data_IF_216004955019
#
_entry.id   IF_216004955019
#
_cell.length_a   1.000
_cell.length_b   1.000
_cell.length_c   1.000
_cell.angle_alpha   90.00
_cell.angle_beta   90.00
_cell.angle_gamma   90.00
#
_symmetry.space_group_name_H-M   'P 1'
#
loop_
_entity.id
_entity.type
_entity.pdbx_description
1 polymer ?
#
# COMPACT_ATOMS: atom_id res chain seq x y z
N UNK A 1 -24.19 -14.91 52.47
CA UNK A 1 -23.00 -16.25 52.44
C UNK A 1 -21.56 -15.09 53.50
N UNK A 2 -21.32 -15.93 54.39
CA UNK A 2 -20.85 -15.27 55.71
C UNK A 2 -18.56 -15.07 54.97
N UNK A 3 -18.97 -14.13 54.54
CA UNK A 3 -17.83 -13.19 53.75
C UNK A 3 -17.07 -12.36 54.99
N UNK A 4 -15.51 -12.56 55.09
CA UNK A 4 -14.34 -11.77 56.13
C UNK A 4 -13.36 -10.59 55.11
N UNK A 5 -13.84 -9.08 55.66
CA UNK A 5 -12.82 -8.49 54.77
C UNK A 5 -11.70 -8.86 55.51
N UNK A 6 -10.66 -8.51 54.11
CA UNK A 6 -9.36 -8.72 54.19
C UNK A 6 -8.59 -7.72 53.52
N UNK A 7 -8.69 -6.72 53.75
CA UNK A 7 -7.79 -5.20 53.90
C UNK A 7 -7.93 -5.03 52.10
N UNK A 8 -6.98 -3.85 51.80
CA UNK A 8 -7.29 -3.86 50.01
C UNK A 8 -6.63 -4.03 49.39
N UNK A 9 -6.76 -4.15 47.88
CA UNK A 9 -5.55 -4.45 47.05
C UNK A 9 -5.83 -2.55 46.48
N UNK A 10 -4.63 -1.92 46.11
CA UNK A 10 -4.93 -0.83 45.73
C UNK A 10 -3.95 -1.03 44.07
N UNK A 11 -4.38 -0.67 43.05
CA UNK A 11 -4.30 -0.04 41.81
C UNK A 11 -3.93 0.94 41.00
N UNK A 12 -3.47 1.65 40.51
CA UNK A 12 -2.99 2.50 39.78
C UNK A 12 -3.42 2.47 38.47
N UNK A 13 -4.45 3.03 37.81
CA UNK A 13 -5.56 2.71 36.80
C UNK A 13 -5.25 3.79 35.61
N UNK A 14 -4.44 3.52 34.91
CA UNK A 14 -4.27 5.03 33.44
C UNK A 14 -6.34 5.04 33.44
N UNK A 15 -5.98 6.74 33.30
CA UNK A 15 -7.65 6.95 32.41
C UNK A 15 -7.75 7.77 31.51
N UNK A 16 -8.03 8.30 30.21
CA UNK A 16 -8.41 8.69 29.32
C UNK A 16 -8.14 10.47 29.62
N UNK A 17 -7.35 10.79 29.03
CA UNK A 17 -7.19 12.64 29.26
C UNK A 17 -7.27 13.41 27.98
N UNK A 18 -7.45 14.51 27.86
CA UNK A 18 -7.32 15.58 27.16
C UNK A 18 -6.83 15.79 26.76
N UNK A 19 -5.43 16.08 27.82
CA UNK A 19 -4.68 16.27 27.51
C UNK A 19 -3.08 15.40 27.38
N UNK A 20 -2.71 15.18 26.70
CA UNK A 20 -1.65 14.12 26.64
C UNK A 20 -0.42 14.84 27.51
N UNK A 21 -0.01 15.60 28.12
CA UNK A 21 0.81 16.24 28.79
C UNK A 21 0.98 16.09 30.05
N UNK A 22 -0.83 15.72 30.31
CA UNK A 22 -1.36 15.58 31.70
C UNK A 22 -1.46 14.30 31.88
N UNK A 23 -0.91 13.12 32.40
CA UNK A 23 -1.11 11.76 32.44
C UNK A 23 -2.50 11.64 33.89
N UNK A 24 -3.86 11.26 33.56
CA UNK A 24 -4.39 10.80 34.59
C UNK A 24 -4.68 9.57 35.40
N UNK A 25 -4.40 9.38 36.77
CA UNK A 25 -4.04 7.72 37.61
C UNK A 25 -4.88 8.20 38.16
N UNK A 26 -5.75 7.02 38.40
CA UNK A 26 -7.25 6.72 39.18
C UNK A 26 -6.40 5.72 39.98
N UNK A 27 -6.29 5.91 41.55
CA UNK A 27 -5.96 5.13 42.93
C UNK A 27 -6.83 4.45 43.20
N UNK A 28 -7.02 2.87 42.48
CA UNK A 28 -8.56 2.70 42.89
C UNK A 28 -7.89 1.41 44.42
N UNK A 29 -8.72 1.37 45.48
CA UNK A 29 -8.75 0.72 46.09
C UNK A 29 -9.65 -0.58 46.09
N UNK A 30 -9.37 -2.31 45.81
CA UNK A 30 -10.33 -2.90 45.59
C UNK A 30 -10.34 -3.79 46.61
N UNK A 31 -11.66 -3.89 47.52
CA UNK A 31 -11.71 -4.85 48.61
C UNK A 31 -11.69 -6.09 48.59
N UNK A 32 -10.74 -6.65 49.36
CA UNK A 32 -10.56 -8.55 49.13
C UNK A 32 -11.86 -9.02 50.07
N UNK A 33 -12.03 -10.01 50.14
CA UNK A 33 -13.04 -10.96 50.89
C UNK A 33 -12.37 -12.18 50.48
N UNK A 34 -12.92 -13.02 51.71
CA UNK A 34 -12.64 -14.39 52.25
C UNK A 34 -13.95 -15.19 52.11
N UNK A 35 -13.85 -16.63 52.12
CA UNK A 35 -15.72 -16.77 52.24
C UNK A 35 -14.78 -18.23 53.49
N UNK A 36 -15.60 -17.53 54.90
CA UNK A 36 -15.69 -18.29 55.79
C UNK A 36 -15.64 -20.17 55.83
N UNK A 37 -16.50 -20.51 54.62
CA UNK A 37 -17.00 -21.90 54.70
C UNK A 37 -16.12 -22.71 53.58
N UNK A 38 -15.46 -22.13 52.67
CA UNK A 38 -14.67 -22.86 51.23
C UNK A 38 -13.08 -21.82 51.31
N UNK A 39 -13.49 -21.35 52.24
CA UNK A 39 -11.67 -20.47 52.49
C UNK A 39 -11.02 -19.63 51.19
N UNK A 40 -12.16 -19.94 50.11
CA UNK A 40 -11.38 -18.98 48.58
C UNK A 40 -11.39 -17.76 49.12
N UNK A 41 -10.64 -17.06 48.48
CA UNK A 41 -9.98 -15.22 47.95
C UNK A 41 -11.07 -15.13 47.24
N UNK A 42 -11.79 -13.76 47.19
CA UNK A 42 -12.42 -12.72 45.90
C UNK A 42 -12.05 -11.44 46.78
N UNK A 43 -11.93 -10.74 45.14
CA UNK A 43 -11.95 -9.43 44.88
C UNK A 43 -13.03 -8.60 44.33
N UNK A 44 -13.39 -7.63 44.80
CA UNK A 44 -14.28 -6.25 44.64
C UNK A 44 -13.79 -6.38 42.92
N UNK A 45 -14.82 -6.55 41.55
CA UNK A 45 -14.68 -5.99 40.64
C UNK A 45 -15.38 -4.52 40.48
N UNK A 46 -14.65 -4.23 39.66
CA UNK A 46 -15.04 -2.43 39.28
C UNK A 46 -15.35 -2.36 37.82
N UNK A 47 -16.39 -1.59 37.35
CA UNK A 47 -16.59 -1.23 35.83
C UNK A 47 -15.42 -0.74 35.02
N UNK A 48 -14.83 0.65 36.09
CA UNK A 48 -13.78 1.11 35.49
C UNK A 48 -12.54 0.77 34.40
N UNK A 49 -12.43 -1.19 35.28
CA UNK A 49 -11.18 -1.64 34.59
C UNK A 49 -11.64 -3.56 35.00
N UNK A 50 -10.92 -3.74 33.67
CA UNK A 50 -10.94 -5.33 34.09
C UNK A 50 -10.50 -6.15 34.78
N UNK A 51 -10.51 -7.45 35.22
CA UNK A 51 -9.46 -7.63 36.08
C UNK A 51 -8.07 -8.01 35.67
N UNK A 52 -7.14 -7.61 36.56
CA UNK A 52 -5.33 -7.87 36.37
C UNK A 52 -5.06 -6.49 35.17
N UNK A 53 -6.01 -5.53 34.89
CA UNK A 53 -5.45 -4.46 33.79
C UNK A 53 -5.45 -3.44 35.02
N UNK A 54 -4.31 -2.57 34.20
CA UNK A 54 -4.35 -1.39 34.83
C UNK A 54 -4.67 -0.04 33.64
N UNK A 55 -5.49 -0.65 32.74
CA UNK A 55 -5.90 0.65 31.92
C UNK A 55 -7.16 0.51 32.13
N UNK A 56 -7.95 1.62 32.02
CA UNK A 56 -9.13 1.85 31.75
C UNK A 56 -9.99 1.38 30.70
N UNK A 57 -11.24 1.28 31.16
CA UNK A 57 -12.38 0.51 30.09
C UNK A 57 -12.38 1.87 29.30
N UNK A 58 -12.58 3.46 29.72
CA UNK A 58 -12.74 4.39 28.82
C UNK A 58 -11.62 4.38 28.18
N UNK A 59 -10.08 4.12 28.51
CA UNK A 59 -9.00 4.54 27.64
C UNK A 59 -8.96 3.35 26.95
N UNK A 60 -9.05 1.97 26.99
CA UNK A 60 -9.56 1.22 25.49
C UNK A 60 -10.30 1.75 24.79
N UNK A 61 -11.73 2.60 25.04
CA UNK A 61 -12.54 2.41 23.99
C UNK A 61 -11.88 4.13 23.07
N UNK A 62 -11.04 4.66 24.41
CA UNK A 62 -10.51 6.13 23.44
C UNK A 62 -9.35 5.79 22.17
N UNK A 63 -8.81 4.56 22.61
CA UNK A 63 -7.49 4.14 21.81
C UNK A 63 -8.33 3.04 20.52
N UNK A 64 -9.36 2.93 20.71
CA UNK A 64 -9.90 2.06 19.44
C UNK A 64 -10.47 3.01 18.74
N UNK A 65 -10.97 4.24 19.53
CA UNK A 65 -11.80 5.51 18.60
C UNK A 65 -10.35 5.90 17.59
N UNK A 66 -9.63 6.20 18.14
CA UNK A 66 -8.19 6.92 17.40
C UNK A 66 -7.16 5.99 16.29
N UNK A 67 -7.62 4.50 16.32
CA UNK A 67 -7.44 3.40 15.01
C UNK A 67 -8.63 3.28 14.62
N UNK A 68 -9.59 4.20 14.37
CA UNK A 68 -10.27 4.14 12.87
C UNK A 68 -9.94 5.59 12.47
N UNK A 69 -9.22 6.47 12.70
CA UNK A 69 -8.23 7.60 12.28
C UNK A 69 -7.11 7.51 11.70
N UNK A 70 -6.92 8.04 10.54
CA UNK A 70 -5.86 7.84 9.92
C UNK A 70 -4.55 8.42 10.58
N UNK A 71 -4.45 7.76 11.73
CA UNK A 71 -2.71 7.88 12.71
C UNK A 71 -1.97 6.99 13.06
N UNK A 72 -1.24 6.76 12.95
CA UNK A 72 0.15 6.19 13.89
C UNK A 72 -0.62 5.23 14.85
N UNK A 73 0.10 3.77 15.37
CA UNK A 73 0.10 3.40 16.50
C UNK A 73 0.80 4.45 17.77
N UNK A 74 1.69 4.61 17.00
CA UNK A 74 3.20 5.15 18.10
C UNK A 74 2.33 6.87 18.31
N UNK A 75 1.64 7.16 18.12
CA UNK A 75 1.05 8.15 18.09
C UNK A 75 0.01 8.46 18.63
N UNK A 76 -1.16 7.67 18.93
CA UNK A 76 -2.05 7.01 19.32
C UNK A 76 -1.79 6.89 21.23
N UNK A 77 -0.70 5.69 21.01
CA UNK A 77 0.63 5.55 22.44
C UNK A 77 0.77 6.72 22.97
N UNK A 78 1.60 7.81 22.22
CA UNK A 78 1.82 9.17 22.98
C UNK A 78 1.18 9.72 23.70
N UNK A 79 -0.23 10.30 22.63
CA UNK A 79 -1.47 10.64 23.43
C UNK A 79 -2.48 10.28 24.32
N UNK A 80 -2.30 8.85 24.65
CA UNK A 80 -3.09 8.29 25.43
C UNK A 80 -2.20 7.80 26.74
N UNK A 81 -0.74 8.14 26.26
CA UNK A 81 0.14 8.15 27.71
C UNK A 81 0.66 6.43 27.92
N UNK A 82 0.19 5.95 26.95
CA UNK A 82 0.86 3.95 27.14
C UNK A 82 1.56 3.94 26.06
N UNK A 83 1.62 2.56 27.13
CA UNK A 83 2.56 1.80 25.30
C UNK A 83 1.91 1.29 24.19
N UNK A 84 2.98 1.24 23.04
CA UNK A 84 2.65 1.09 21.41
C UNK A 84 1.96 -0.54 21.85
N UNK A 85 2.63 -1.99 22.81
CA UNK A 85 2.18 -3.10 22.87
C UNK A 85 1.04 -2.50 23.73
N UNK A 86 0.60 -1.95 24.26
CA UNK A 86 -0.73 -1.76 24.58
C UNK A 86 -2.11 -1.58 23.50
N UNK A 87 -1.46 -0.63 22.72
CA UNK A 87 -2.01 -0.03 21.40
C UNK A 87 -2.67 -1.56 20.90
N UNK A 88 -1.59 -2.22 20.79
CA UNK A 88 -1.51 -3.48 19.86
C UNK A 88 -2.44 -4.65 20.26
N UNK A 89 -2.78 -4.68 21.81
CA UNK A 89 -3.83 -5.72 22.49
C UNK A 89 -4.62 -5.21 22.72
N UNK A 90 -4.87 -3.64 22.92
CA UNK A 90 -5.89 -3.66 22.60
C UNK A 90 -6.71 -3.34 21.29
N UNK A 91 -5.88 -3.45 20.00
CA UNK A 91 -6.84 -3.91 18.99
C UNK A 91 -6.76 -5.23 18.84
N UNK A 92 -6.01 -5.76 19.08
CA UNK A 92 -5.63 -7.61 19.61
C UNK A 92 -6.82 -8.41 19.98
N UNK A 93 -7.62 -7.70 21.19
CA UNK A 93 -8.90 -8.24 21.81
C UNK A 93 -9.77 -8.00 20.86
N UNK A 94 -10.15 -6.55 20.62
CA UNK A 94 -11.26 -6.44 19.02
C UNK A 94 -11.34 -7.25 18.31
N UNK A 95 -10.25 -7.60 17.61
CA UNK A 95 -10.80 -8.36 16.31
C UNK A 95 -10.97 -9.58 16.33
N UNK A 96 -11.22 -10.14 17.33
CA UNK A 96 -12.50 -11.43 17.79
C UNK A 96 -13.60 -11.11 17.31
N UNK A 97 -14.56 -9.70 17.31
CA UNK A 97 -15.51 -9.20 17.27
C UNK A 97 -15.79 -9.14 15.79
N UNK A 98 -14.94 -8.66 14.98
CA UNK A 98 -15.38 -8.56 13.53
C UNK A 98 -15.87 -10.45 13.08
N UNK A 99 -17.07 -10.13 12.55
CA UNK A 99 -17.56 -11.61 11.33
C UNK A 99 -17.59 -10.73 10.42
N UNK A 100 -16.23 -11.72 9.08
CA UNK A 100 -16.36 -11.00 8.39
C UNK A 100 -17.55 -11.66 7.45
N UNK A 101 -18.60 -10.84 7.15
CA UNK A 101 -19.85 -10.96 6.52
C UNK A 101 -19.22 -11.20 4.87
N UNK A 102 -19.40 -12.90 4.14
CA UNK A 102 -18.66 -13.61 2.71
C UNK A 102 -20.38 -13.55 1.95
N UNK A 103 -21.49 -11.95 2.28
CA UNK A 103 -22.40 -12.17 1.56
C UNK A 103 -22.36 -10.88 0.72
N UNK A 104 -21.37 -9.99 0.66
CA UNK A 104 -21.22 -8.77 -0.09
C UNK A 104 -19.83 -8.49 -0.10
N UNK A 105 -19.89 -8.29 -1.55
CA UNK A 105 -18.20 -7.53 -2.58
C UNK A 105 -18.68 -6.29 -3.53
N UNK A 106 -17.97 -5.25 -3.07
CA UNK A 106 -18.00 -3.83 -3.69
C UNK A 106 -18.23 -4.28 -5.51
N UNK A 107 -18.56 -3.77 -6.25
CA UNK A 107 -19.01 -4.34 -7.61
C UNK A 107 -17.62 -3.70 -8.61
N UNK A 108 -16.86 -3.11 -7.70
CA UNK A 108 -15.71 -2.67 -8.30
C UNK A 108 -14.10 -3.18 -7.70
N UNK A 109 -13.38 -3.91 -7.98
CA UNK A 109 -12.54 -4.08 -6.57
C UNK A 109 -10.91 -3.62 -7.47
N UNK A 110 -10.12 -3.43 -6.68
CA UNK A 110 -8.69 -2.94 -7.03
C UNK A 110 -7.92 -4.11 -5.96
N UNK A 111 -7.14 -4.83 -6.70
CA UNK A 111 -5.61 -5.77 -6.31
C UNK A 111 -4.54 -4.98 -6.71
N UNK A 112 -3.41 -5.17 -5.64
CA UNK A 112 -2.54 -4.45 -5.47
C UNK A 112 -1.97 -5.29 -4.34
N UNK A 113 0.03 -5.22 -4.31
CA UNK A 113 0.07 -5.84 -3.21
C UNK A 113 1.64 -4.43 -2.41
N UNK A 114 1.81 -4.79 -1.05
CA UNK A 114 2.36 -3.85 -0.55
C UNK A 114 3.47 -4.63 -0.09
N UNK A 115 4.73 -3.95 0.93
CA UNK A 115 5.46 -4.57 1.57
C UNK A 115 5.10 -4.30 3.16
N UNK A 116 4.76 -5.83 3.47
CA UNK A 116 4.26 -5.54 5.28
C UNK A 116 5.49 -5.66 5.82
N UNK A 117 4.81 -6.13 6.97
CA UNK A 117 5.62 -7.18 8.07
C UNK A 117 7.15 -7.88 7.25
N UNK A 118 8.01 -7.80 8.00
CA UNK A 118 9.09 -8.74 7.57
C UNK A 118 9.81 -8.76 5.81
N UNK A 119 9.13 -7.41 5.59
CA UNK A 119 9.06 -7.26 3.59
C UNK A 119 8.71 -8.32 3.48
N UNK A 120 7.97 -8.95 3.25
CA UNK A 120 6.97 -10.34 2.72
C UNK A 120 6.25 -9.14 1.79
N UNK A 121 5.58 -9.21 0.59
CA UNK A 121 4.51 -8.78 -0.01
C UNK A 121 3.12 -9.60 0.29
N UNK A 122 2.75 -8.77 0.90
CA UNK A 122 0.79 -8.75 1.71
C UNK A 122 -0.44 -8.74 0.11
N UNK A 123 -0.94 -8.88 0.06
CA UNK A 123 -1.76 -8.82 -0.89
C UNK A 123 -3.20 -7.63 -0.12
N UNK A 124 -3.84 -7.07 -1.20
CA UNK A 124 -4.73 -5.96 -0.77
C UNK A 124 -5.81 -5.73 -1.77
N UNK A 125 -7.13 -5.71 -1.33
CA UNK A 125 -8.06 -5.95 -1.70
C UNK A 125 -8.97 -3.98 -1.56
N UNK A 126 -9.18 -3.34 -2.20
CA UNK A 126 -9.88 -2.08 -2.11
C UNK A 126 -11.21 -2.06 -2.62
N UNK A 127 -12.15 -1.44 -2.48
CA UNK A 127 -12.96 -0.93 -2.73
C UNK A 127 -12.70 -0.19 -4.16
N UNK A 128 -13.32 -0.32 -5.26
CA UNK A 128 -12.49 1.13 -6.74
C UNK A 128 -12.98 1.99 -6.74
N UNK A 129 -14.61 2.27 -5.85
CA UNK A 129 -15.22 3.48 -6.02
C UNK A 129 -15.14 4.53 -4.83
N UNK A 130 -14.56 4.20 -3.61
CA UNK A 130 -14.30 4.76 -2.60
C UNK A 130 -12.61 4.31 -1.63
N UNK A 131 -11.88 3.64 -2.71
CA UNK A 131 -10.98 3.29 -1.76
C UNK A 131 -10.81 2.78 -0.22
N UNK A 132 -11.52 2.43 0.11
CA UNK A 132 -12.15 1.62 1.05
C UNK A 132 -11.10 0.13 1.20
N UNK A 133 -10.52 -0.40 2.22
CA UNK A 133 -9.63 -1.32 2.31
C UNK A 133 -11.05 -2.46 2.98
N UNK A 134 -11.35 -3.46 1.99
CA UNK A 134 -12.19 -4.49 2.03
C UNK A 134 -11.61 -5.80 2.27
N UNK A 135 -10.29 -6.02 2.19
CA UNK A 135 -9.65 -6.97 2.81
C UNK A 135 -7.76 -6.96 2.55
N UNK A 136 -6.72 -6.99 3.58
CA UNK A 136 -5.31 -7.52 3.72
C UNK A 136 -5.47 -8.93 3.89
N UNK A 137 -4.61 -9.11 2.96
CA UNK A 137 -4.07 -11.08 3.30
C UNK A 137 -2.48 -10.85 3.42
N UNK A 138 -1.87 -11.47 4.46
CA UNK A 138 -0.44 -11.83 4.56
C UNK A 138 0.13 -12.62 3.42
N UNK A 139 -0.53 -13.26 2.62
CA UNK A 139 0.22 -13.55 1.60
C UNK A 139 -0.57 -13.42 0.55
N UNK A 140 0.31 -12.91 -1.07
CA UNK A 140 -0.52 -12.89 -2.86
C UNK A 140 -0.63 -14.69 -3.47
N UNK A 141 -0.34 -15.76 -2.31
CA UNK A 141 -0.37 -16.87 -2.90
C UNK A 141 -2.00 -17.38 -3.42
N UNK A 142 -1.90 -18.12 -4.68
CA UNK A 142 -2.65 -18.11 -5.74
C UNK A 142 -4.10 -18.96 -4.64
N UNK A 143 -3.34 -20.14 -3.58
CA UNK A 143 -4.21 -21.30 -3.22
C UNK A 143 -5.02 -19.97 -1.73
N UNK A 144 -4.15 -18.85 -1.63
CA UNK A 144 -4.69 -18.14 -0.15
C UNK A 144 -5.75 -17.80 -0.78
N UNK A 145 -5.38 -16.27 -1.87
CA UNK A 145 -6.82 -15.65 -2.56
C UNK A 145 -8.38 -16.57 -3.35
N UNK A 146 -7.62 -17.50 -3.68
CA UNK A 146 -8.95 -18.35 -4.17
C UNK A 146 -10.04 -19.09 -2.79
N UNK A 147 -8.68 -19.28 -1.79
CA UNK A 147 -9.45 -19.59 -0.69
C UNK A 147 -10.46 -18.86 0.10
N UNK A 148 -9.88 -17.48 0.01
CA UNK A 148 -10.35 -16.52 0.72
C UNK A 148 -11.57 -15.77 -0.05
N UNK A 149 -11.69 -15.94 -1.22
CA UNK A 149 -12.13 -14.98 -2.21
C UNK A 149 -13.87 -16.35 -2.13
N UNK A 150 -13.69 -17.75 -2.33
CA UNK A 150 -14.21 -19.13 -2.32
C UNK A 150 -15.41 -19.21 -1.11
N UNK A 151 -14.61 -18.00 0.14
CA UNK A 151 -15.95 -17.83 1.34
C UNK A 151 -16.67 -17.18 1.04
N UNK A 152 -17.22 -16.22 -0.72
CA UNK A 152 -18.26 -15.11 -0.69
C UNK A 152 -19.56 -15.98 -1.37
N UNK A 153 -20.40 -15.69 -1.05
CA UNK A 153 -21.55 -16.45 -2.31
C UNK A 153 -21.56 -16.31 -3.00
N UNK A 154 -22.00 -16.91 -3.80
CA UNK A 154 -22.19 -17.54 -5.74
C UNK A 154 -22.49 -15.92 -5.72
N UNK A 155 -23.53 -15.34 -5.08
CA UNK A 155 -24.40 -13.82 -5.81
C UNK A 155 -23.42 -12.54 -5.71
N UNK A 156 -22.59 -12.95 -4.40
CA UNK A 156 -21.46 -11.40 -4.23
C UNK A 156 -20.44 -11.90 -5.39
N UNK A 157 -20.30 -13.02 -5.35
CA UNK A 157 -19.01 -12.80 -6.63
C UNK A 157 -19.24 -12.60 -7.69
N UNK A 158 -20.31 -12.86 -8.67
CA UNK A 158 -21.67 -12.41 -9.51
C UNK A 158 -21.92 -10.75 -9.33
N UNK A 159 -21.98 -10.43 -8.50
CA UNK A 159 -22.08 -8.91 -8.17
C UNK A 159 -20.89 -8.26 -8.59
N UNK A 160 -19.61 -8.73 -8.90
CA UNK A 160 -18.29 -7.70 -9.02
C UNK A 160 -18.54 -7.55 -11.01
N UNK A 161 -18.37 -6.25 -10.76
CA UNK A 161 -18.14 -6.11 -12.20
C UNK A 161 -16.91 -5.62 -13.19
N UNK A 162 -15.78 -5.12 -12.10
CA UNK A 162 -14.54 -4.55 -12.58
C UNK A 162 -13.81 -5.52 -11.19
N UNK A 163 -12.35 -5.80 -12.15
CA UNK A 163 -11.93 -6.40 -10.90
C UNK A 163 -9.72 -4.88 -11.62
N UNK A 164 -9.64 -4.17 -10.86
CA UNK A 164 -8.37 -3.25 -11.55
C UNK A 164 -7.16 -3.82 -10.98
N UNK A 165 -6.38 -4.10 -11.74
CA UNK A 165 -5.15 -5.17 -11.12
C UNK A 165 -3.46 -4.59 -11.73
N UNK A 166 -2.51 -4.55 -11.55
CA UNK A 166 -1.54 -4.66 -12.15
C UNK A 166 -1.07 -5.96 -13.36
N UNK A 167 -0.33 -5.59 -14.16
CA UNK A 167 -0.03 -6.64 -15.47
C UNK A 167 0.33 -8.53 -14.88
N UNK A 168 0.11 -8.63 -13.74
CA UNK A 168 0.43 -9.98 -13.35
C UNK A 168 -0.45 -10.92 -13.91
N UNK A 169 -0.30 -11.85 -14.66
CA UNK A 169 -0.84 -12.67 -15.52
C UNK A 169 -1.84 -13.81 -14.78
N UNK A 170 -0.94 -14.07 -13.20
CA UNK A 170 -1.49 -14.86 -12.39
C UNK A 170 -2.88 -14.74 -10.95
N UNK A 171 -2.93 -13.06 -11.28
CA UNK A 171 -3.91 -12.28 -10.61
C UNK A 171 -5.43 -12.43 -11.54
N UNK A 172 -5.06 -12.53 -13.06
CA UNK A 172 -6.18 -12.75 -14.05
C UNK A 172 -6.64 -14.16 -13.55
N UNK A 173 -5.96 -14.87 -13.62
CA UNK A 173 -6.41 -16.56 -13.56
C UNK A 173 -7.67 -16.30 -11.94
N UNK A 174 -7.03 -15.64 -10.84
CA UNK A 174 -7.86 -15.68 -10.05
C UNK A 174 -9.06 -15.08 -10.06
N UNK A 175 -9.38 -13.50 -11.07
CA UNK A 175 -10.42 -13.21 -11.45
C UNK A 175 -11.27 -14.02 -11.99
N UNK A 176 -10.88 -14.46 -13.38
CA UNK A 176 -11.70 -15.47 -13.82
C UNK A 176 -12.32 -16.44 -13.01
N UNK A 177 -11.50 -17.27 -11.79
CA UNK A 177 -11.65 -18.27 -11.06
C UNK A 177 -13.20 -18.06 -10.56
N UNK A 178 -12.47 -16.72 -9.41
CA UNK A 178 -13.42 -16.33 -8.56
C UNK A 178 -14.81 -15.18 -9.31
N UNK A 179 -14.39 -14.44 -9.72
CA UNK A 179 -15.61 -13.17 -10.44
C UNK A 179 -16.54 -14.17 -11.92
N UNK A 180 -17.09 -14.16 -12.02
CA UNK A 180 -18.02 -14.85 -13.35
C UNK A 180 -17.79 -13.60 -14.23
N UNK A 181 -18.14 -12.65 -13.78
CA UNK A 181 -19.05 -11.79 -14.52
C UNK A 181 -18.25 -10.40 -14.93
N UNK A 182 -16.71 -10.59 -14.05
CA UNK A 182 -15.96 -9.50 -13.81
C UNK A 182 -15.31 -8.69 -14.99
N UNK A 183 -14.78 -7.55 -15.50
CA UNK A 183 -13.94 -7.41 -16.25
C UNK A 183 -12.59 -7.16 -15.82
N UNK A 184 -11.98 -7.22 -16.01
CA UNK A 184 -10.03 -7.41 -15.95
C UNK A 184 -9.88 -5.80 -16.75
N UNK A 185 -9.72 -4.74 -15.71
CA UNK A 185 -8.81 -3.75 -15.52
C UNK A 185 -7.39 -3.56 -15.34
N UNK A 186 -6.42 -3.19 -16.73
CA UNK A 186 -5.45 -3.06 -16.53
C UNK A 186 -4.83 -1.84 -15.62
N UNK A 187 -4.44 -1.14 -14.68
CA UNK A 187 -3.82 -0.34 -14.07
C UNK A 187 -2.76 0.76 -14.47
N UNK A 188 -3.45 1.69 -15.12
CA UNK A 188 -2.30 2.71 -16.01
C UNK A 188 -1.00 3.11 -15.84
N UNK A 189 -0.93 3.08 -13.83
CA UNK A 189 0.37 3.43 -13.38
C UNK A 189 1.32 2.36 -13.74
N UNK A 190 0.94 0.95 -13.51
CA UNK A 190 1.86 -0.28 -13.84
C UNK A 190 1.95 -0.37 -15.27
N UNK A 191 1.06 -0.07 -15.99
CA UNK A 191 1.34 0.11 -17.70
C UNK A 191 2.52 0.84 -17.83
N UNK A 192 2.72 2.33 -17.17
CA UNK A 192 3.47 3.14 -18.18
C UNK A 192 4.57 2.61 -17.23
N UNK A 193 4.66 2.60 -15.93
CA UNK A 193 5.80 1.87 -15.40
C UNK A 193 6.95 0.74 -15.89
N UNK A 194 6.16 0.29 -16.52
CA UNK A 194 6.53 -1.26 -17.25
C UNK A 194 7.22 -0.84 -18.43
N UNK A 195 6.68 0.33 -19.16
CA UNK A 195 7.58 0.75 -20.32
C UNK A 195 8.50 1.88 -20.50
N UNK A 196 8.66 2.63 -19.24
CA UNK A 196 9.77 3.76 -18.18
C UNK A 196 10.56 2.89 -18.33
N UNK A 197 10.33 1.98 -17.58
CA UNK A 197 11.58 0.67 -17.54
C UNK A 197 12.48 -0.23 -18.34
N UNK A 198 11.38 -0.23 -19.30
CA UNK A 198 12.15 -0.99 -20.69
C UNK A 198 12.95 -0.30 -21.43
N UNK A 199 12.21 1.24 -21.41
CA UNK A 199 13.01 2.25 -22.14
C UNK A 199 14.37 2.64 -21.41
N UNK A 200 14.40 2.46 -20.31
CA UNK A 200 15.52 3.14 -19.17
C UNK A 200 16.48 2.08 -19.57
N UNK A 201 16.05 0.57 -19.77
CA UNK A 201 16.90 -0.93 -19.67
C UNK A 201 17.60 -0.84 -20.66
N UNK A 202 17.14 -0.31 -22.38
CA UNK A 202 17.34 0.28 -23.31
C UNK A 202 18.52 1.41 -23.28
N UNK A 203 18.35 2.45 -22.84
CA UNK A 203 19.25 3.59 -22.91
C UNK A 203 20.38 3.34 -21.74
N UNK A 204 20.22 2.44 -21.05
CA UNK A 204 21.46 1.68 -20.20
C UNK A 204 22.39 1.08 -21.21
N UNK A 205 21.41 0.20 -22.01
CA UNK A 205 22.50 -0.46 -23.01
C UNK A 205 22.95 0.21 -24.22
N UNK A 206 22.67 0.71 -24.51
CA UNK A 206 22.84 2.20 -25.71
C UNK A 206 24.18 2.99 -25.11
N UNK A 207 23.82 3.32 -23.61
CA UNK A 207 24.97 3.83 -22.61
C UNK A 207 26.19 3.58 -22.77
N UNK A 208 25.81 2.12 -22.85
CA UNK A 208 27.31 1.43 -22.18
C UNK A 208 28.26 0.83 -23.77
N UNK A 209 27.65 0.99 -24.62
CA UNK A 209 28.51 1.43 -26.27
C UNK A 209 29.42 2.51 -26.25
N UNK A 210 29.12 3.47 -25.89
CA UNK A 210 30.29 4.51 -25.87
C UNK A 210 31.04 4.12 -25.15
N UNK A 211 32.41 5.17 -24.75
CA UNK A 211 33.01 5.21 -23.64
C UNK A 211 32.86 5.91 -22.82
N UNK A 212 33.42 5.76 -21.66
CA UNK A 212 32.48 6.59 -20.05
C UNK A 212 33.02 7.92 -20.37
N UNK A 213 34.68 8.50 -20.60
CA UNK A 213 34.73 9.76 -20.80
C UNK A 213 34.07 10.23 -22.02
N UNK A 214 33.28 9.60 -22.99
CA UNK A 214 32.78 10.61 -24.26
C UNK A 214 31.36 11.27 -23.27
N UNK A 215 31.28 12.10 -24.30
CA UNK A 215 30.11 13.40 -24.41
C UNK A 215 28.35 12.27 -24.60
N UNK A 216 28.42 10.86 -24.86
CA UNK A 216 27.54 10.45 -25.74
C UNK A 216 26.88 9.68 -24.47
N UNK A 217 28.12 9.54 -23.43
CA UNK A 217 27.90 8.48 -22.23
C UNK A 217 27.31 9.21 -21.21
N UNK A 218 28.02 10.30 -20.77
CA UNK A 218 27.63 11.39 -19.90
C UNK A 218 25.78 12.39 -20.07
N UNK A 219 25.58 12.43 -21.50
CA UNK A 219 24.38 12.69 -21.83
C UNK A 219 23.35 12.32 -20.92
N UNK A 220 23.77 10.33 -21.49
CA UNK A 220 22.74 9.09 -21.64
C UNK A 220 22.84 9.26 -19.99
N UNK A 221 23.74 9.29 -19.10
CA UNK A 221 24.12 8.69 -17.79
C UNK A 221 23.41 9.80 -16.72
N UNK A 222 24.46 10.95 -16.69
CA UNK A 222 24.26 11.61 -15.69
C UNK A 222 22.56 12.52 -15.64
N UNK A 223 21.58 12.59 -16.56
CA UNK A 223 20.21 13.24 -16.55
C UNK A 223 19.03 11.90 -16.81
N UNK A 224 19.59 11.03 -16.26
CA UNK A 224 18.82 10.04 -16.71
C UNK A 224 17.33 9.98 -16.31
N UNK A 225 17.06 10.48 -15.17
CA UNK A 225 15.45 10.91 -15.26
C UNK A 225 14.66 11.92 -16.07
N UNK A 226 15.36 12.63 -16.89
CA UNK A 226 15.00 13.25 -17.61
C UNK A 226 14.01 12.93 -18.89
N UNK A 227 14.70 11.56 -19.52
CA UNK A 227 14.29 10.33 -20.09
C UNK A 227 13.01 9.62 -19.83
N UNK A 228 12.64 9.92 -18.98
CA UNK A 228 11.70 8.84 -17.87
C UNK A 228 10.69 10.15 -17.87
N UNK A 229 10.80 11.38 -18.19
CA UNK A 229 9.74 12.46 -18.06
C UNK A 229 8.73 12.21 -19.75
N UNK A 230 7.96 13.05 -19.40
CA UNK A 230 7.05 13.38 -20.75
C UNK A 230 7.69 14.56 -21.56
N UNK A 231 7.68 14.61 -22.50
CA UNK A 231 8.25 15.49 -23.33
C UNK A 231 8.45 17.09 -23.30
N UNK A 232 6.26 16.78 -23.12
CA UNK A 232 6.01 18.41 -22.73
C UNK A 232 6.02 18.89 -21.38
N UNK A 233 6.76 18.04 -20.09
CA UNK A 233 7.05 18.58 -19.16
C UNK A 233 8.25 18.76 -19.06
N UNK A 234 9.46 18.79 -20.05
CA UNK A 234 10.54 19.07 -20.33
C UNK A 234 10.58 20.49 -20.20
N UNK A 235 11.91 21.19 -19.19
CA UNK A 235 12.42 22.83 -19.56
C UNK A 235 12.84 22.95 -20.94
N UNK A 236 12.14 23.88 -21.50
CA UNK A 236 12.09 24.26 -23.00
C UNK A 236 13.27 25.87 -22.95
N UNK A 237 13.23 26.61 -22.04
CA UNK A 237 13.49 28.18 -21.66
C UNK A 237 14.87 27.94 -21.32
N UNK A 238 15.28 27.67 -19.81
CA UNK A 238 16.01 28.03 -19.47
C UNK A 238 17.48 26.74 -19.19
N UNK A 239 18.48 27.33 -19.78
CA UNK A 239 19.40 26.33 -19.92
C UNK A 239 19.99 26.27 -19.24
N UNK A 240 20.57 25.52 -18.32
CA UNK A 240 21.37 25.09 -17.42
C UNK A 240 23.13 24.11 -17.28
N UNK A 241 24.57 24.81 -16.72
CA UNK A 241 25.33 24.21 -17.37
C UNK A 241 25.11 22.94 -16.56
N UNK A 242 26.23 22.03 -17.19
CA UNK A 242 26.36 20.58 -16.70
C UNK A 242 28.07 20.25 -16.83
N UNK A 243 28.58 19.92 -15.24
CA UNK A 243 29.76 19.71 -15.16
C UNK A 243 30.18 18.43 -16.15
N UNK A 244 29.32 17.46 -16.42
CA UNK A 244 29.85 15.67 -17.10
C UNK A 244 29.61 16.18 -18.62
N UNK A 245 29.08 16.83 -19.10
CA UNK A 245 29.32 17.16 -20.72
C UNK A 245 29.56 18.54 -20.89
N UNK A 246 29.76 19.20 -20.13
CA UNK A 246 30.45 20.43 -20.27
C UNK A 246 29.60 21.19 -20.93
N UNK A 247 28.22 21.58 -20.88
CA UNK A 247 27.89 22.66 -21.54
C UNK A 247 26.54 23.12 -20.93
N UNK A 248 25.99 24.10 -21.71
CA UNK A 248 24.39 24.77 -21.33
C UNK A 248 23.63 24.14 -21.83
N UNK A 249 22.62 23.67 -22.17
CA UNK A 249 21.61 23.15 -22.15
C UNK A 249 20.32 22.95 -21.42
N UNK A 250 18.74 23.50 -22.47
CA UNK A 250 17.72 23.11 -21.88
C UNK A 250 17.44 21.29 -21.58
N UNK A 251 16.38 21.15 -20.41
CA UNK A 251 16.08 19.72 -20.33
C UNK A 251 15.91 18.87 -21.52
N UNK A 252 14.65 19.53 -22.58
CA UNK A 252 14.40 19.49 -23.43
C UNK A 252 15.66 18.74 -24.52
N UNK A 253 16.92 19.78 -24.93
CA UNK A 253 17.82 19.71 -25.56
C UNK A 253 18.87 18.59 -24.86
N UNK A 254 18.97 18.60 -23.77
CA UNK A 254 19.67 17.29 -23.28
C UNK A 254 19.06 16.00 -23.60
N UNK A 255 17.83 15.69 -23.51
CA UNK A 255 16.58 14.58 -24.15
C UNK A 255 17.29 14.08 -25.41
N UNK A 256 16.95 15.35 -26.69
CA UNK A 256 16.96 15.42 -27.71
C UNK A 256 18.35 14.94 -28.13
N UNK A 257 19.22 15.03 -27.79
CA UNK A 257 21.24 15.34 -28.21
C UNK A 257 21.18 13.86 -27.64
N UNK A 258 21.12 13.31 -26.53
CA UNK A 258 20.76 12.27 -25.94
C UNK A 258 20.10 10.53 -26.91
N UNK A 259 18.92 11.04 -27.57
CA UNK A 259 18.38 10.35 -28.02
C UNK A 259 18.86 9.94 -29.10
N UNK A 260 19.32 10.85 -29.97
CA UNK A 260 19.84 11.32 -31.33
C UNK A 260 20.94 10.41 -31.06
N UNK A 261 21.64 9.77 -30.13
CA UNK A 261 22.52 9.28 -30.07
C UNK A 261 23.29 7.73 -31.00
N UNK A 262 21.28 7.34 -31.03
CA UNK A 262 20.98 5.88 -31.30
C UNK A 262 19.94 6.15 -32.40
N UNK A 263 19.47 5.45 -33.17
CA UNK A 263 17.97 5.53 -34.30
C UNK A 263 17.20 4.63 -33.29
N UNK A 264 17.55 3.73 -32.54
CA UNK A 264 16.63 2.57 -31.83
C UNK A 264 16.40 3.31 -30.72
N UNK A 265 17.33 4.44 -30.04
CA UNK A 265 16.43 4.63 -28.50
C UNK A 265 15.77 6.32 -29.25
N UNK A 266 15.78 6.64 -29.99
CA UNK A 266 14.98 7.61 -30.65
C UNK A 266 13.77 7.10 -31.22
N UNK A 267 13.74 6.23 -31.94
CA UNK A 267 12.39 5.61 -31.84
C UNK A 267 11.73 4.85 -30.89
N UNK A 268 12.32 4.09 -29.90
CA UNK A 268 12.23 3.52 -28.84
C UNK A 268 11.32 5.05 -27.85
N UNK A 269 11.91 5.73 -27.68
CA UNK A 269 11.76 7.04 -26.98
C UNK A 269 10.42 7.69 -27.65
N UNK A 270 10.52 8.22 -28.64
CA UNK A 270 9.11 8.01 -29.56
C UNK A 270 7.86 7.38 -29.45
N UNK A 271 7.84 6.06 -29.61
CA UNK A 271 7.07 5.09 -29.00
C UNK A 271 6.57 5.20 -27.50
N UNK A 272 7.59 5.13 -26.35
CA UNK A 272 7.44 5.02 -25.86
C UNK A 272 6.57 6.86 -24.79
N UNK A 273 6.66 7.86 -25.37
CA UNK A 273 6.14 9.09 -25.59
C UNK A 273 4.46 9.16 -26.53
N UNK A 274 4.12 8.01 -26.98
CA UNK A 274 3.25 8.18 -27.55
C UNK A 274 2.51 6.99 -27.20
N UNK A 275 3.12 6.33 -26.47
CA UNK A 275 1.92 5.09 -25.67
C UNK A 275 1.52 5.91 -24.24
N UNK A 276 2.32 6.73 -23.81
CA UNK A 276 1.92 7.17 -22.35
C UNK A 276 0.50 8.44 -22.92
N UNK A 277 1.22 8.85 -23.78
CA UNK A 277 -0.17 10.24 -24.68
C UNK A 277 -1.25 9.44 -24.85
N UNK A 278 -1.66 8.18 -25.66
CA UNK A 278 -2.37 7.44 -26.06
C UNK A 278 -3.23 6.72 -24.68
N UNK A 279 -2.39 6.29 -23.39
CA UNK A 279 -3.26 6.43 -22.17
C UNK A 279 -3.75 7.16 -21.49
N UNK A 280 -3.20 8.21 -21.47
CA UNK A 280 -3.33 9.52 -21.34
C UNK A 280 -5.27 9.78 -21.28
N UNK A 281 -4.68 10.05 -22.67
CA UNK A 281 -6.00 10.43 -23.63
C UNK A 281 -7.33 9.55 -23.42
N UNK A 282 -6.70 8.28 -23.65
CA UNK A 282 -7.78 7.10 -23.17
C UNK A 282 -7.87 6.96 -24.84
N UNK A 283 -7.21 7.16 -25.65
CA UNK A 283 -7.09 6.79 -27.10
C UNK A 283 -6.91 5.49 -27.31
N UNK A 284 -8.13 4.80 -27.50
CA UNK A 284 -8.06 2.84 -27.43
C UNK A 284 -7.36 2.45 -28.85
N UNK A 285 -8.02 3.42 -29.54
CA UNK A 285 -7.63 2.90 -31.18
C UNK A 285 -6.30 3.20 -31.40
N UNK A 286 -5.63 4.72 -30.73
CA UNK A 286 -4.37 4.13 -31.14
C UNK A 286 -2.87 3.39 -30.17
N UNK A 287 -3.31 3.32 -28.98
CA UNK A 287 -3.00 2.22 -28.77
C UNK A 287 -3.23 0.39 -28.55
N UNK A 288 -4.43 0.12 -29.82
CA UNK A 288 -4.18 -1.41 -30.14
C UNK A 288 -3.16 -1.32 -31.54
N UNK A 289 -2.97 0.08 -32.75
CA UNK A 289 -1.81 0.46 -33.29
C UNK A 289 -0.56 0.31 -32.54
N UNK A 290 -0.18 0.81 -31.87
CA UNK A 290 1.02 0.65 -31.13
C UNK A 290 1.22 -0.94 -30.52
N UNK A 291 0.29 -1.37 -29.93
CA UNK A 291 0.73 -2.80 -29.65
C UNK A 291 0.81 -3.84 -30.99
N UNK A 292 0.09 -3.40 -31.95
CA UNK A 292 0.06 -4.19 -32.89
C UNK A 292 1.16 -4.29 -33.71
N UNK A 293 1.87 -2.75 -33.84
CA UNK A 293 3.54 -2.65 -34.40
C UNK A 293 4.31 -3.39 -33.98
N UNK A 294 3.99 -4.88 -34.15
CA UNK A 294 5.63 -5.62 -33.36
C UNK A 294 6.72 -5.40 -34.19
N UNK A 295 6.78 -4.68 -35.42
CA UNK A 295 8.43 -4.75 -36.35
C UNK A 295 9.17 -3.60 -35.65
N UNK A 296 8.45 -2.54 -35.20
CA UNK A 296 9.14 -1.35 -34.52
C UNK A 296 9.42 -1.37 -32.77
N UNK A 297 9.17 -2.63 -32.19
CA UNK A 297 9.42 -2.73 -30.95
C UNK A 297 10.36 -3.79 -30.66
N UNK A 298 10.94 -4.50 -31.81
CA UNK A 298 12.05 -5.36 -31.31
C UNK A 298 12.87 -5.55 -30.66
N UNK A 299 13.45 -4.44 -30.18
CA UNK A 299 13.82 -4.35 -29.02
C UNK A 299 13.81 -4.36 -27.43
N UNK A 300 12.71 -3.47 -27.34
CA UNK A 300 11.90 -3.69 -26.22
C UNK A 300 11.11 -5.09 -25.79
N UNK A 301 10.98 -6.04 -26.40
CA UNK A 301 10.64 -6.85 -26.71
C UNK A 301 11.15 -8.18 -26.01
N UNK A 302 12.49 -7.89 -26.11
CA UNK A 302 13.71 -9.31 -25.59
C UNK A 302 13.73 -8.67 -24.24
N UNK A 303 13.78 -7.58 -23.80
CA UNK A 303 13.93 -6.78 -22.46
C UNK A 303 12.12 -7.22 -21.15
N UNK A 304 11.29 -7.11 -21.79
CA UNK A 304 9.74 -7.04 -20.93
C UNK A 304 9.35 -7.99 -21.23
N UNK A 305 9.34 -9.12 -21.70
CA UNK A 305 8.57 -10.25 -21.64
C UNK A 305 9.60 -11.85 -21.58
#
# INVERSE_FOLDING_TARGET
>A
MDLLHNGHLITNIHYPTANASLPVIIRLAKQRVKCRACERWSMAQSELVNRYCSISNASKLKVLSALTEDRSMTSIARENNISINTVQRVLGNCSHRFIDSHEYLPAHLAFDEFKGVDRQLHFICLDGDNHQVVQILRTRYKKTLLKYFGRFSPQARANVKTVTMDLNLYYQDIVRACFPNAQIVIDRFHMIQMLTRSFNSLRVQVMKTFDKRSRQYQLLKSPWKLYLKKFNELEKVHPHYNWHYKDCLTQAQVVTEGINTSTTLENSYNLMQSFIQAVETGNTHELKLLINCQDQIGTLNQTAF
#
